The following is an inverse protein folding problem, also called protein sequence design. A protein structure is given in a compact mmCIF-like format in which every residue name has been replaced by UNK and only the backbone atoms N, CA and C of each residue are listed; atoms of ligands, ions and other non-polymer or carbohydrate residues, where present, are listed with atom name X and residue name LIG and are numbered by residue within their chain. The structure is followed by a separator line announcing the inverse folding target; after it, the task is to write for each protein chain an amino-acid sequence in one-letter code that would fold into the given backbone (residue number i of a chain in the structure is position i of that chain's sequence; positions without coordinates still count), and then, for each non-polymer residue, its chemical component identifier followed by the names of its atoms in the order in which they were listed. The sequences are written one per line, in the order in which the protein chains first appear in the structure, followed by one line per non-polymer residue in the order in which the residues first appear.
data_IF_446215470867
#
_entry.id   IF_446215470867
#
_cell.length_a   1.000
_cell.length_b   1.000
_cell.length_c   1.000
_cell.angle_alpha   90.00
_cell.angle_beta   90.00
_cell.angle_gamma   90.00
#
_symmetry.space_group_name_H-M   'P 1'
#
loop_
_entity.id
_entity.type
_entity.pdbx_description
1 polymer ?
#
# COMPACT_ATOMS: atom_id res chain seq x y z
N UNK A 1 11.75 -9.01 -32.94
CA UNK A 1 11.46 -8.49 -31.41
C UNK A 1 12.47 -8.10 -30.51
N UNK A 2 11.99 -6.63 -30.15
CA UNK A 2 12.89 -5.98 -28.99
C UNK A 2 12.15 -6.79 -27.87
N UNK A 3 13.90 -6.86 -27.34
CA UNK A 3 13.60 -7.21 -25.43
C UNK A 3 13.90 -6.10 -25.14
N UNK A 4 13.09 -5.19 -24.17
CA UNK A 4 13.01 -4.53 -23.12
C UNK A 4 13.59 -4.80 -21.91
N UNK A 5 14.77 -4.55 -21.67
CA UNK A 5 15.16 -5.32 -19.85
C UNK A 5 14.42 -4.35 -19.07
N UNK A 6 14.08 -4.56 -17.76
CA UNK A 6 13.50 -4.10 -16.99
C UNK A 6 13.95 -5.05 -15.49
N UNK A 7 14.22 -4.12 -14.51
CA UNK A 7 14.01 -4.11 -13.19
C UNK A 7 13.04 -5.33 -12.41
N UNK A 8 13.25 -6.02 -11.58
CA UNK A 8 12.44 -7.44 -11.04
C UNK A 8 11.48 -6.65 -10.27
N UNK A 9 10.89 -5.40 -10.28
CA UNK A 9 9.46 -4.67 -9.41
C UNK A 9 8.51 -5.18 -10.64
N UNK A 10 7.22 -4.81 -10.14
CA UNK A 10 6.09 -4.59 -10.74
C UNK A 10 6.38 -3.63 -11.75
N UNK A 11 5.59 -4.06 -13.17
CA UNK A 11 5.80 -3.06 -14.65
C UNK A 11 4.59 -2.92 -15.11
N UNK A 12 4.36 -1.38 -14.94
CA UNK A 12 3.46 -0.90 -15.61
C UNK A 12 3.34 -0.33 -17.15
N UNK A 13 2.83 -1.12 -18.39
CA UNK A 13 3.11 -0.60 -19.56
C UNK A 13 2.61 -0.15 -20.66
N UNK A 14 2.49 0.92 -21.29
CA UNK A 14 1.39 1.39 -22.06
C UNK A 14 1.60 1.11 -23.47
N UNK A 15 1.16 0.63 -24.65
CA UNK A 15 1.61 0.05 -25.75
C UNK A 15 1.00 1.05 -26.90
N UNK A 16 1.15 1.38 -27.98
CA UNK A 16 0.52 1.96 -28.91
C UNK A 16 0.49 0.89 -30.22
N UNK A 17 -0.07 0.51 -30.70
CA UNK A 17 0.23 -0.49 -31.48
C UNK A 17 -1.65 -0.06 -33.24
N UNK A 18 -0.83 -0.61 -33.89
CA UNK A 18 -1.95 -0.43 -35.31
C UNK A 18 -2.07 -1.79 -35.78
N UNK A 19 -3.59 -2.11 -36.26
CA UNK A 19 -4.10 -3.49 -36.82
C UNK A 19 -4.57 -3.14 -37.82
N UNK A 20 -4.01 -2.74 -39.08
CA UNK A 20 -4.98 -2.78 -40.34
C UNK A 20 -6.06 -3.51 -40.72
N UNK A 21 -6.46 -4.64 -40.14
CA UNK A 21 -7.24 -6.15 -40.59
C UNK A 21 -7.21 -7.33 -39.42
N UNK A 22 -8.51 -7.37 -38.87
CA UNK A 22 -8.57 -8.51 -38.06
C UNK A 22 -8.58 -8.50 -36.74
N UNK A 23 -8.60 -9.41 -35.87
CA UNK A 23 -8.31 -8.89 -34.64
C UNK A 23 -6.91 -10.01 -34.08
N UNK A 24 -5.84 -9.39 -33.81
CA UNK A 24 -4.45 -9.76 -33.32
C UNK A 24 -4.28 -10.25 -31.86
N UNK A 25 -3.50 -10.81 -31.19
CA UNK A 25 -3.63 -11.29 -30.52
C UNK A 25 -2.15 -10.43 -29.80
N UNK A 26 -1.80 -9.36 -29.27
CA UNK A 26 -0.50 -9.17 -28.56
C UNK A 26 -0.38 -9.75 -26.91
N UNK A 27 0.27 -10.57 -27.11
CA UNK A 27 1.21 -10.90 -25.53
C UNK A 27 2.32 -9.80 -24.99
N UNK A 28 2.36 -9.84 -23.58
CA UNK A 28 3.33 -9.03 -22.88
C UNK A 28 3.67 -9.92 -21.87
N UNK A 29 4.99 -10.80 -22.35
CA UNK A 29 5.57 -11.76 -21.02
C UNK A 29 6.30 -10.89 -20.25
N UNK A 30 6.45 -11.40 -19.11
CA UNK A 30 7.56 -11.30 -17.99
C UNK A 30 8.39 -12.09 -17.85
N UNK A 31 8.26 -13.42 -18.22
CA UNK A 31 9.51 -14.58 -18.19
C UNK A 31 8.61 -15.71 -17.11
N UNK A 32 7.61 -15.46 -15.76
CA UNK A 32 7.19 -16.55 -15.28
C UNK A 32 5.57 -15.88 -15.90
N UNK A 33 5.26 -15.26 -16.19
CA UNK A 33 3.52 -14.94 -16.77
C UNK A 33 3.44 -13.97 -17.89
N UNK A 34 2.07 -14.03 -18.56
CA UNK A 34 2.22 -12.84 -19.25
C UNK A 34 0.41 -12.22 -19.02
N UNK A 35 0.50 -11.23 -19.86
CA UNK A 35 -0.93 -10.95 -19.92
C UNK A 35 -1.55 -10.65 -21.83
N UNK A 36 -2.71 -11.30 -22.29
CA UNK A 36 -3.17 -11.32 -23.52
C UNK A 36 -3.87 -10.33 -23.70
N UNK A 37 -3.92 -9.38 -25.17
CA UNK A 37 -4.28 -8.85 -25.68
C UNK A 37 -4.72 -8.04 -26.89
N UNK A 38 -5.92 -8.88 -26.81
CA UNK A 38 -7.13 -8.67 -28.10
C UNK A 38 -7.37 -7.49 -28.75
N UNK A 39 -6.67 -7.21 -29.93
CA UNK A 39 -7.09 -5.76 -30.37
C UNK A 39 -7.18 -5.76 -31.96
N UNK A 40 -8.89 -4.96 -31.89
CA UNK A 40 -9.31 -4.64 -33.20
C UNK A 40 -8.41 -3.73 -34.53
N UNK A 41 -8.99 -3.70 -35.66
CA UNK A 41 -8.37 -3.25 -36.52
C UNK A 41 -8.30 -2.00 -36.11
N UNK A 42 -7.97 -1.00 -36.76
CA UNK A 42 -7.27 0.65 -36.23
C UNK A 42 -6.42 0.84 -35.65
N UNK A 43 -6.21 1.79 -34.89
CA UNK A 43 -5.31 2.49 -33.83
C UNK A 43 -5.70 2.05 -32.61
N UNK A 44 -4.97 1.00 -31.79
CA UNK A 44 -5.02 0.84 -29.77
C UNK A 44 -3.98 1.77 -28.96
N UNK A 45 -4.47 2.10 -28.12
CA UNK A 45 -3.68 1.98 -26.83
C UNK A 45 -4.03 0.93 -25.89
N UNK A 46 -2.91 0.04 -25.23
CA UNK A 46 -3.16 -0.80 -24.69
C UNK A 46 -2.60 -0.41 -23.14
N UNK A 47 -2.89 0.01 -21.98
CA UNK A 47 -2.38 -0.04 -21.00
C UNK A 47 -3.01 -1.50 -19.89
N UNK A 48 -1.95 -2.04 -19.33
CA UNK A 48 -1.86 -2.75 -18.58
C UNK A 48 -0.62 -2.86 -17.37
N UNK A 49 -1.19 -4.08 -16.40
CA UNK A 49 0.41 -4.16 -15.47
C UNK A 49 0.75 -5.54 -15.72
N UNK A 50 2.11 -5.93 -15.51
CA UNK A 50 2.45 -7.25 -15.11
C UNK A 50 2.66 -7.12 -13.57
N UNK A 51 2.25 -7.74 -12.45
CA UNK A 51 3.12 -7.95 -11.00
C UNK A 51 4.32 -8.95 -11.04
N UNK A 52 4.76 -8.61 -10.17
CA UNK A 52 6.07 -9.20 -9.45
C UNK A 52 6.23 -10.52 -9.77
N UNK A 53 5.29 -10.87 -9.13
CA UNK A 53 4.77 -13.05 -9.78
C UNK A 53 5.13 -13.27 -11.16
N UNK A 54 4.62 -12.59 -11.82
CA UNK A 54 4.55 -12.48 -13.69
C UNK A 54 6.10 -12.20 -13.82
N UNK A 55 6.71 -12.20 -13.00
CA UNK A 55 8.38 -11.11 -13.38
C UNK A 55 9.16 -12.55 -12.99
N UNK A 56 10.31 -12.91 -14.37
CA UNK A 56 11.13 -14.02 -13.80
C UNK A 56 12.35 -13.14 -14.71
N UNK A 57 13.49 -14.14 -13.81
CA UNK A 57 15.10 -13.55 -14.33
C UNK A 57 14.98 -14.54 -15.72
N UNK A 58 15.67 -14.27 -16.54
CA UNK A 58 16.45 -15.34 -17.41
C UNK A 58 17.66 -14.89 -17.16
N UNK A 59 19.16 -15.70 -17.64
CA UNK A 59 20.63 -15.42 -17.45
C UNK A 59 21.21 -14.08 -17.46
N UNK A 60 20.05 -13.23 -17.40
CA UNK A 60 20.76 -11.46 -17.98
C UNK A 60 19.73 -10.68 -17.42
N UNK A 61 18.39 -11.16 -16.15
CA UNK A 61 17.28 -10.44 -15.16
C UNK A 61 16.15 -10.59 -15.80
N UNK A 62 15.51 -9.76 -15.02
CA UNK A 62 14.18 -9.62 -15.52
C UNK A 62 13.79 -9.08 -17.37
N UNK A 63 12.78 -9.60 -18.08
CA UNK A 63 12.79 -9.25 -19.13
C UNK A 63 10.76 -8.58 -19.47
N UNK A 64 11.17 -7.51 -20.67
CA UNK A 64 9.45 -7.54 -20.77
C UNK A 64 9.49 -8.00 -22.37
N UNK A 65 9.21 -8.96 -22.92
CA UNK A 65 8.69 -9.35 -24.10
C UNK A 65 7.19 -8.76 -24.64
N UNK A 66 7.50 -8.70 -25.95
CA UNK A 66 6.05 -8.16 -27.10
C UNK A 66 6.36 -9.53 -27.80
N UNK A 67 5.15 -10.45 -27.97
CA UNK A 67 4.87 -11.47 -28.68
C UNK A 67 3.39 -11.12 -29.60
N UNK A 68 3.80 -11.16 -30.54
CA UNK A 68 2.04 -11.32 -31.55
C UNK A 68 2.10 -13.33 -31.60
N UNK A 69 0.65 -13.75 -31.22
CA UNK A 69 0.49 -15.26 -31.14
C UNK A 69 0.12 -15.90 -32.54
N UNK A 70 -0.83 -14.82 -33.32
CA UNK A 70 -0.89 -15.12 -34.91
C UNK A 70 -0.51 -14.60 -35.44
N UNK A 71 -0.75 -14.76 -36.98
CA UNK A 71 0.08 -14.17 -38.00
C UNK A 71 -0.86 -13.16 -39.03
N UNK A 72 -1.64 -12.35 -38.33
CA UNK A 72 -2.44 -11.32 -38.73
C UNK A 72 -1.41 -9.94 -38.70
N UNK A 73 -1.14 -9.15 -39.29
CA UNK A 73 -0.67 -8.30 -39.36
C UNK A 73 -0.69 -7.11 -38.37
N UNK A 74 0.47 -6.62 -36.91
CA UNK A 74 0.38 -5.72 -36.31
C UNK A 74 1.72 -4.97 -36.47
N UNK A 75 1.08 -3.76 -35.82
CA UNK A 75 2.49 -2.90 -35.99
C UNK A 75 2.62 -1.85 -34.49
N UNK A 76 3.34 -2.02 -33.69
CA UNK A 76 3.92 -1.64 -32.61
C UNK A 76 4.67 -0.19 -33.06
N UNK A 77 3.85 1.33 -32.69
CA UNK A 77 4.31 2.51 -32.62
C UNK A 77 5.55 2.77 -31.56
N UNK A 78 4.64 2.80 -30.54
CA UNK A 78 6.04 2.63 -29.17
C UNK A 78 5.37 2.10 -28.19
N UNK A 79 6.53 2.05 -26.99
CA UNK A 79 5.86 1.13 -25.88
C UNK A 79 6.69 2.08 -24.68
N UNK A 80 6.19 2.14 -23.72
CA UNK A 80 5.84 3.04 -22.35
C UNK A 80 6.12 2.29 -21.77
N UNK A 81 7.24 1.71 -20.47
CA UNK A 81 6.95 1.28 -19.24
C UNK A 81 7.77 2.04 -18.60
N UNK A 82 6.68 1.83 -17.27
CA UNK A 82 7.01 2.82 -16.29
C UNK A 82 7.36 1.41 -15.10
N UNK A 83 8.32 1.41 -14.53
CA UNK A 83 8.91 1.12 -13.08
C UNK A 83 8.45 1.42 -12.10
N UNK A 84 7.90 2.55 -11.96
CA UNK A 84 7.76 3.24 -10.57
C UNK A 84 6.46 2.23 -10.13
N UNK A 85 6.74 2.27 -8.46
CA UNK A 85 5.97 1.68 -7.95
C UNK A 85 5.12 1.92 -7.71
N UNK A 86 3.65 0.81 -7.96
CA UNK A 86 2.23 1.25 -7.72
C UNK A 86 2.23 2.62 -6.71
N UNK A 87 1.32 3.35 -7.14
CA UNK A 87 0.70 4.08 -6.17
C UNK A 87 -0.58 4.34 -5.88
N UNK A 88 -1.13 3.69 -4.70
CA UNK A 88 -2.52 3.82 -4.65
C UNK A 88 -2.91 4.46 -2.89
N UNK A 89 -4.37 5.19 -3.21
CA UNK A 89 -4.33 6.11 -1.81
C UNK A 89 -6.16 5.84 -1.48
N UNK A 90 -6.67 5.70 -0.86
CA UNK A 90 -8.18 5.06 0.24
C UNK A 90 -8.25 5.85 1.03
N UNK A 91 -9.18 5.44 1.41
CA UNK A 91 -9.72 5.60 2.86
C UNK A 91 -10.30 4.84 3.56
N UNK A 92 -9.60 4.44 5.30
CA UNK A 92 -10.03 3.18 5.80
C UNK A 92 -10.83 3.81 7.07
N UNK A 93 -11.75 2.96 7.95
CA UNK A 93 -11.66 3.43 9.43
C UNK A 93 -11.32 1.99 9.88
N UNK A 94 -10.63 2.34 11.02
CA UNK A 94 -9.41 1.47 11.81
C UNK A 94 -10.03 0.43 12.62
N UNK A 95 -10.04 -0.54 12.86
CA UNK A 95 -10.80 -0.82 13.89
C UNK A 95 -9.50 -1.21 14.81
N UNK A 96 -10.06 -0.39 16.40
CA UNK A 96 -9.45 -0.12 17.18
C UNK A 96 -9.59 -1.51 18.00
N UNK A 97 -8.26 -1.92 19.04
CA UNK A 97 -8.39 -2.87 20.05
C UNK A 97 -7.68 -2.74 21.17
N UNK A 98 -8.79 -3.00 22.26
CA UNK A 98 -7.75 -2.50 23.33
C UNK A 98 -6.46 -3.47 23.80
N UNK A 99 -5.50 -2.55 24.49
CA UNK A 99 -4.45 -3.82 25.12
C UNK A 99 -4.51 -3.25 26.74
N UNK A 100 -4.16 -1.69 26.96
CA UNK A 100 -4.21 -1.48 28.32
C UNK A 100 -4.64 0.10 28.20
N UNK A 101 -5.37 0.02 29.76
CA UNK A 101 -5.52 1.13 29.90
C UNK A 101 -6.63 2.52 29.87
N UNK A 102 -7.10 1.49 28.83
CA UNK A 102 -8.82 2.27 28.08
C UNK A 102 -10.20 1.93 29.14
N UNK A 103 -10.56 3.15 28.89
CA UNK A 103 -12.62 3.40 29.38
C UNK A 103 -12.68 2.95 28.16
N UNK A 104 -12.50 4.09 26.88
CA UNK A 104 -13.37 3.90 25.50
C UNK A 104 -12.88 4.73 24.59
N UNK A 105 -12.87 4.21 23.53
CA UNK A 105 -12.24 4.44 22.24
C UNK A 105 -13.15 4.86 20.80
N UNK A 106 -13.23 5.72 19.90
CA UNK A 106 -13.37 5.97 18.83
C UNK A 106 -12.90 6.57 17.52
N UNK A 107 -13.07 4.80 16.50
CA UNK A 107 -12.23 5.23 15.71
C UNK A 107 -13.09 6.46 14.26
N UNK A 108 -12.56 6.80 13.55
CA UNK A 108 -12.50 7.99 12.66
C UNK A 108 -12.25 7.63 11.06
N UNK A 109 -12.66 7.65 10.26
CA UNK A 109 -12.66 7.29 8.87
C UNK A 109 -10.92 8.25 8.48
N UNK A 110 -10.08 7.66 8.40
CA UNK A 110 -8.56 7.77 8.32
C UNK A 110 -8.24 7.44 6.56
N UNK A 111 -7.23 8.30 6.17
CA UNK A 111 -6.59 8.17 4.74
C UNK A 111 -5.22 7.51 4.67
N UNK A 112 -4.90 6.89 4.00
CA UNK A 112 -3.70 5.97 3.39
C UNK A 112 -3.46 6.60 2.28
N UNK A 113 -1.82 6.29 1.69
CA UNK A 113 -1.33 6.27 0.38
C UNK A 113 -0.14 5.25 0.58
N UNK A 114 -0.18 4.43 -0.33
CA UNK A 114 0.48 3.45 -0.57
C UNK A 114 1.18 3.82 -1.78
N UNK A 115 3.00 3.02 -1.92
CA UNK A 115 3.58 3.38 -2.88
C UNK A 115 4.78 1.94 -2.95
N UNK A 116 4.04 1.27 -3.63
CA UNK A 116 5.24 0.17 -3.49
C UNK A 116 4.70 -0.71 -2.31
N UNK A 117 5.89 -1.23 -1.61
CA UNK A 117 5.53 -1.70 -0.04
C UNK A 117 4.99 -0.70 1.01
N UNK A 118 5.58 0.59 0.63
CA UNK A 118 5.50 1.24 1.83
C UNK A 118 3.98 1.97 2.10
N UNK A 119 3.32 1.56 3.36
CA UNK A 119 2.39 2.21 3.24
C UNK A 119 2.14 3.54 4.39
N UNK A 120 2.00 4.77 4.20
CA UNK A 120 1.55 5.97 5.20
C UNK A 120 -0.22 5.72 5.08
N UNK A 121 -0.02 6.26 6.32
CA UNK A 121 -1.49 6.42 7.31
C UNK A 121 -1.45 7.66 7.94
N UNK A 122 -2.77 8.45 7.66
CA UNK A 122 -2.91 9.61 8.33
C UNK A 122 -4.11 9.32 8.89
N UNK A 123 -4.58 9.50 10.50
CA UNK A 123 -6.14 9.53 10.84
C UNK A 123 -6.10 10.12 12.24
N UNK A 124 -7.29 10.17 13.06
CA UNK A 124 -7.70 10.44 13.94
C UNK A 124 -8.36 9.59 15.03
N UNK A 125 -8.71 9.57 16.18
CA UNK A 125 -8.53 8.67 17.05
C UNK A 125 -9.19 9.31 18.61
N UNK A 126 -10.26 8.95 19.09
CA UNK A 126 -10.48 9.40 20.35
C UNK A 126 -10.55 8.53 21.23
N UNK A 127 -9.52 8.65 22.52
CA UNK A 127 -8.98 8.16 23.19
C UNK A 127 -9.50 8.01 24.68
N UNK A 128 -10.16 7.34 25.49
CA UNK A 128 -10.46 7.55 26.77
C UNK A 128 -9.69 7.00 27.99
N UNK A 129 -8.41 7.67 28.55
CA UNK A 129 -7.83 6.52 29.72
C UNK A 129 -8.48 6.34 30.75
N UNK A 130 -8.45 5.18 31.94
CA UNK A 130 -8.78 4.65 32.64
C UNK A 130 -7.68 4.95 33.90
N UNK A 131 -6.52 5.24 34.27
CA UNK A 131 -5.69 5.66 34.90
C UNK A 131 -4.51 6.57 34.51
N UNK A 132 -4.11 7.20 35.34
CA UNK A 132 -3.65 8.51 34.87
C UNK A 132 -1.75 8.07 35.41
N UNK A 133 -1.64 6.77 36.22
CA UNK A 133 -0.45 6.35 36.29
C UNK A 133 0.18 5.04 35.53
N UNK A 134 -0.57 4.39 34.65
CA UNK A 134 -0.69 3.91 33.44
C UNK A 134 -0.83 4.09 32.52
N UNK A 135 0.48 3.35 31.53
CA UNK A 135 0.86 3.47 30.17
C UNK A 135 -0.88 3.40 29.41
N UNK A 136 -1.06 3.81 28.43
CA UNK A 136 -2.31 3.65 27.28
C UNK A 136 -1.55 3.44 26.25
N UNK A 137 -2.28 2.03 25.86
CA UNK A 137 -2.00 1.37 24.78
C UNK A 137 -3.16 0.91 23.47
N UNK A 138 -3.23 1.33 22.45
CA UNK A 138 -4.50 0.71 21.79
C UNK A 138 -3.73 0.32 20.23
N UNK A 139 -4.17 -1.31 20.07
CA UNK A 139 -4.04 -1.39 18.13
C UNK A 139 -4.57 -1.06 17.44
N UNK A 140 -4.52 -0.14 16.11
CA UNK A 140 -4.52 -0.37 15.29
C UNK A 140 -4.71 -0.85 13.84
N UNK A 141 -6.07 -1.54 13.28
CA UNK A 141 -5.74 -2.49 12.08
C UNK A 141 -4.94 -1.36 11.03
N UNK A 142 -4.34 -2.29 9.99
CA UNK A 142 -3.78 -1.68 8.54
C UNK A 142 -4.80 -1.92 7.45
N UNK A 143 -4.40 -0.80 7.19
CA UNK A 143 -5.81 -0.73 5.64
C UNK A 143 -4.91 -1.36 4.09
N UNK A 144 -3.64 -2.30 4.97
CA UNK A 144 -3.02 -3.11 3.69
C UNK A 144 -2.40 -4.13 4.60
N UNK A 145 -3.10 -5.09 4.58
CA UNK A 145 -2.46 -6.33 5.77
C UNK A 145 -0.71 -6.20 5.67
N UNK A 146 0.24 -6.64 6.73
CA UNK A 146 1.18 -6.68 6.78
C UNK A 146 1.82 -7.75 7.25
N UNK A 147 2.84 -8.72 7.26
CA UNK A 147 3.40 -9.87 8.02
C UNK A 147 4.17 -8.91 9.16
N UNK A 148 3.99 -8.31 10.28
CA UNK A 148 5.10 -7.41 10.70
C UNK A 148 5.97 -8.48 11.63
N UNK A 149 7.35 -8.63 11.53
CA UNK A 149 8.43 -9.08 12.04
C UNK A 149 8.80 -8.56 13.28
N UNK A 150 8.88 -7.19 13.45
CA UNK A 150 9.42 -6.25 14.90
C UNK A 150 8.74 -4.96 14.78
N UNK A 151 8.90 -4.57 16.13
CA UNK A 151 8.02 -3.16 16.30
C UNK A 151 8.72 -1.79 15.58
N UNK A 152 10.04 -2.08 14.54
CA UNK A 152 10.69 -1.09 13.69
C UNK A 152 10.07 -1.56 12.01
N UNK A 153 9.06 -2.13 12.27
CA UNK A 153 8.51 -2.62 10.54
C UNK A 153 7.48 -1.16 10.30
N UNK A 154 6.71 -0.73 11.40
CA UNK A 154 5.96 0.56 11.64
C UNK A 154 6.35 1.80 12.31
N UNK A 155 6.48 2.47 11.69
CA UNK A 155 6.81 3.67 12.90
C UNK A 155 5.80 5.15 12.62
N UNK A 156 5.89 5.71 13.48
CA UNK A 156 4.84 6.83 13.93
C UNK A 156 4.80 7.98 14.86
N UNK A 157 3.82 8.79 14.72
CA UNK A 157 3.33 9.55 16.33
C UNK A 157 2.16 9.76 16.33
N UNK A 158 1.43 9.96 17.36
CA UNK A 158 0.33 10.74 17.61
C UNK A 158 0.76 11.76 18.54
N UNK A 159 -0.44 12.44 18.16
CA UNK A 159 -0.21 14.03 19.10
C UNK A 159 -1.84 14.50 19.15
N UNK A 160 -2.33 14.82 20.64
CA UNK A 160 -3.77 15.26 20.42
C UNK A 160 -4.00 16.54 21.60
N UNK A 161 -5.02 16.93 21.93
CA UNK A 161 -5.44 18.09 22.86
C UNK A 161 -6.39 17.06 23.64
N UNK A 162 -6.69 17.11 25.04
CA UNK A 162 -7.95 16.62 25.24
C UNK A 162 -8.96 18.15 25.53
N UNK A 163 -10.28 17.65 25.45
CA UNK A 163 -10.89 18.21 25.34
C UNK A 163 -11.39 18.61 26.94
N UNK A 164 -11.33 20.29 26.86
CA UNK A 164 -11.45 21.09 27.93
C UNK A 164 -10.57 20.53 29.31
N UNK A 165 -10.27 19.80 29.78
CA UNK A 165 -9.40 19.87 30.88
C UNK A 165 -8.29 19.93 31.21
N UNK A 166 -7.50 18.88 30.46
CA UNK A 166 -5.71 19.44 30.12
C UNK A 166 -5.34 20.51 29.59
N UNK A 167 -4.28 21.22 30.59
CA UNK A 167 -3.70 22.28 30.04
C UNK A 167 -2.55 21.31 29.31
N UNK A 168 -2.46 21.13 28.02
CA UNK A 168 -0.93 20.14 27.38
C UNK A 168 -1.22 19.39 25.86
N UNK A 169 -0.44 19.20 25.43
CA UNK A 169 -0.38 18.55 24.23
C UNK A 169 -0.09 16.83 24.71
N UNK A 170 -1.13 15.84 24.52
CA UNK A 170 -0.41 14.78 24.33
C UNK A 170 0.68 14.38 23.78
N UNK A 171 1.52 13.71 23.53
CA UNK A 171 2.65 12.53 22.52
C UNK A 171 2.52 11.29 22.59
N UNK A 172 2.55 10.68 21.23
CA UNK A 172 2.57 9.36 21.55
C UNK A 172 3.66 8.91 20.50
N UNK A 173 3.74 7.51 20.82
CA UNK A 173 4.75 6.86 19.79
C UNK A 173 3.74 5.46 19.31
N UNK A 174 4.45 5.21 17.81
CA UNK A 174 3.27 4.52 17.04
C UNK A 174 4.65 3.77 16.61
N UNK A 175 4.17 2.19 16.93
CA UNK A 175 4.84 1.06 16.76
C UNK A 175 4.19 -0.07 15.99
N UNK A 176 5.64 -1.32 15.27
CA UNK A 176 4.87 -2.69 15.04
C UNK A 176 4.35 -3.66 16.13
N UNK A 177 3.18 -4.18 16.13
CA UNK A 177 2.91 -5.30 16.54
C UNK A 177 3.15 -6.71 16.18
N UNK A 178 4.19 -7.44 16.26
CA UNK A 178 4.50 -8.16 15.20
C UNK A 178 4.19 -9.44 15.53
N UNK A 179 3.16 -9.70 16.66
CA UNK A 179 2.12 -11.12 17.31
C UNK A 179 0.78 -11.01 16.63
N UNK A 180 0.52 -9.34 16.20
CA UNK A 180 -0.60 -9.55 15.81
C UNK A 180 -1.13 -9.18 14.53
N UNK A 181 -0.05 -7.97 13.89
CA UNK A 181 0.19 -7.92 12.62
C UNK A 181 -0.49 -6.60 12.53
N UNK A 182 -0.36 -5.43 13.22
CA UNK A 182 -1.06 -3.85 13.47
C UNK A 182 -0.23 -3.26 14.02
N UNK A 183 -0.43 -2.05 14.02
CA UNK A 183 0.37 -0.50 14.66
C UNK A 183 0.03 -0.59 16.06
N UNK A 184 0.95 -0.32 16.81
CA UNK A 184 0.29 0.31 18.63
C UNK A 184 0.78 1.26 18.48
N UNK A 185 -0.16 1.97 19.38
CA UNK A 185 -0.37 3.30 19.99
C UNK A 185 -0.02 3.69 21.16
N UNK A 186 1.17 3.82 21.36
CA UNK A 186 1.57 3.73 23.39
C UNK A 186 1.62 5.47 23.43
N UNK A 187 0.91 5.77 24.72
CA UNK A 187 1.26 7.40 25.23
C UNK A 187 1.02 7.42 26.79
N UNK A 188 1.53 8.31 27.48
CA UNK A 188 0.86 8.85 28.62
C UNK A 188 0.39 10.00 28.86
N UNK A 189 -0.37 9.97 30.18
CA UNK A 189 -1.47 10.68 30.07
C UNK A 189 -1.80 11.11 31.74
N UNK A 190 -1.60 12.23 32.38
CA UNK A 190 -2.17 12.57 33.80
C UNK A 190 -3.35 12.67 34.21
N UNK A 191 -4.15 12.11 33.38
CA UNK A 191 -5.84 12.51 33.49
C UNK A 191 -6.32 11.11 32.58
N UNK A 192 -7.47 10.97 33.75
CA UNK A 192 -8.86 9.74 33.34
C UNK A 192 -9.96 9.94 32.73
N UNK A 193 -10.40 9.09 32.30
CA UNK A 193 -12.11 9.54 31.76
C UNK A 193 -12.32 10.85 31.01
N UNK A 194 -11.32 11.54 30.41
CA UNK A 194 -11.64 12.48 29.63
C UNK A 194 -10.98 12.13 28.00
N UNK A 195 -11.94 12.76 27.04
CA UNK A 195 -11.37 11.68 25.71
C UNK A 195 -10.66 12.81 25.31
N UNK A 196 -9.78 11.88 24.32
CA UNK A 196 -8.24 12.32 23.77
C UNK A 196 -8.36 12.80 22.81
N UNK A 197 -8.46 13.55 21.85
CA UNK A 197 -8.50 13.79 20.32
C UNK A 197 -6.96 13.37 19.65
N UNK A 198 -6.29 12.41 19.36
CA UNK A 198 -5.43 12.35 18.67
C UNK A 198 -5.30 12.22 17.42
N UNK A 199 -4.68 12.65 16.87
CA UNK A 199 -4.23 12.86 15.29
C UNK A 199 -3.11 12.14 15.30
N UNK A 200 -2.64 11.28 14.22
CA UNK A 200 -2.22 10.14 14.24
C UNK A 200 -0.99 9.99 12.86
N UNK A 201 -0.31 9.70 12.63
CA UNK A 201 0.20 9.15 11.21
C UNK A 201 1.39 7.92 11.64
N UNK A 202 1.41 7.14 10.95
CA UNK A 202 2.47 6.19 10.87
C UNK A 202 2.76 5.82 9.30
N UNK A 203 4.10 4.88 9.35
CA UNK A 203 4.32 3.89 8.07
C UNK A 203 5.11 2.65 8.12
N UNK A 204 4.20 2.10 7.68
CA UNK A 204 5.00 0.62 7.47
C UNK A 204 5.51 -0.14 6.22
N UNK A 205 6.11 -0.88 6.34
CA UNK A 205 6.31 -1.73 5.31
C UNK A 205 5.05 -3.15 5.05
N UNK A 206 4.93 -3.17 3.77
CA UNK A 206 4.05 -4.56 3.53
C UNK A 206 5.35 -5.66 3.21
N UNK A 207 5.00 -6.85 3.85
CA UNK A 207 6.26 -7.99 4.58
C UNK A 207 4.80 -8.77 4.05
N UNK A 208 5.57 -9.59 2.97
CA UNK A 208 4.67 -11.30 2.30
C UNK A 208 4.55 -12.05 3.52
N UNK A 209 3.51 -12.64 3.47
CA UNK A 209 3.43 -14.02 4.29
C UNK A 209 4.67 -15.00 4.27
#
# INVERSE_FOLDING_TARGET
MRRLRLSAVETSYRIRAYVPTGAPTLRVEGGAGYNDHVLAAGWQTIESRLPKSKMADDARGPFLRLKQLDATALYVAWVKVDQNPPVYAGVYTPILTDIENIANFDAYECQYLRVGNTVTVSGQADIEPDDPNTATRVRISLPVVSNLSSGADCSGTAAGTAYAAIQGIISGQIYGDAANNEATLLFYTPSTAVDLNLRFHFTYQIIAP
#
